data_IF_915005184851
#
_entry.id   IF_915005184851
#
_cell.length_a   1.000
_cell.length_b   1.000
_cell.length_c   1.000
_cell.angle_alpha   90.00
_cell.angle_beta   90.00
_cell.angle_gamma   90.00
#
_symmetry.space_group_name_H-M   'P 1'
#
loop_
_entity.id
_entity.type
_entity.pdbx_description
1 polymer ?
#
# COMPACT_ATOMS: atom_id res chain seq x y z
N UNK A 1 20.82 17.07 -11.15
CA UNK A 1 20.13 15.69 -11.59
C UNK A 1 18.91 16.27 -10.62
N UNK A 2 17.38 16.24 -11.30
CA UNK A 2 15.91 16.75 -10.56
C UNK A 2 15.34 15.49 -10.03
N UNK A 3 14.75 14.82 -9.13
CA UNK A 3 13.79 14.10 -9.17
C UNK A 3 12.54 14.26 -10.20
N UNK A 4 12.96 13.46 -11.31
CA UNK A 4 11.51 13.73 -11.84
C UNK A 4 10.46 12.47 -11.45
N UNK A 5 9.18 13.07 -11.46
CA UNK A 5 7.88 11.83 -11.33
C UNK A 5 7.89 11.44 -12.76
N UNK A 6 8.25 10.01 -13.06
CA UNK A 6 8.25 9.45 -14.17
C UNK A 6 7.01 8.46 -14.53
N UNK A 7 6.24 8.48 -13.75
CA UNK A 7 4.97 7.30 -13.90
C UNK A 7 3.55 7.93 -12.75
N UNK A 8 2.48 7.97 -12.74
CA UNK A 8 1.59 7.79 -11.94
C UNK A 8 0.91 6.98 -11.78
N UNK A 9 0.11 6.47 -11.38
CA UNK A 9 -0.59 4.95 -11.02
C UNK A 9 -1.48 5.63 -10.25
N UNK A 10 -3.38 5.78 -10.81
CA UNK A 10 -4.29 6.02 -10.13
C UNK A 10 -5.09 4.99 -9.93
N UNK A 11 -6.27 4.61 -9.18
CA UNK A 11 -6.86 3.72 -9.01
C UNK A 11 -8.49 4.19 -8.19
N UNK A 12 -9.50 3.35 -8.81
CA UNK A 12 -10.34 3.56 -7.79
C UNK A 12 -10.40 2.40 -6.96
N UNK A 13 -9.83 2.20 -5.92
CA UNK A 13 -9.62 1.35 -5.21
C UNK A 13 -11.21 1.17 -4.12
N UNK A 14 -11.52 -0.21 -4.19
CA UNK A 14 -12.14 -0.34 -3.10
C UNK A 14 -11.54 -0.94 -1.47
N UNK A 15 -12.41 -0.52 -0.68
CA UNK A 15 -11.58 -0.69 1.03
C UNK A 15 -11.04 -1.91 1.22
N UNK A 16 -9.99 -2.39 2.03
CA UNK A 16 -9.40 -3.33 1.91
C UNK A 16 -8.71 -3.59 3.16
N UNK A 17 -8.45 -4.82 4.28
CA UNK A 17 -7.53 -4.68 4.91
C UNK A 17 -6.03 -5.03 4.59
N UNK A 18 -5.02 -5.37 5.31
CA UNK A 18 -3.85 -4.61 5.10
C UNK A 18 -3.55 -6.16 4.70
N UNK A 19 -4.06 -7.52 5.00
CA UNK A 19 -3.52 -8.73 4.46
C UNK A 19 -4.20 -8.66 2.98
N UNK A 20 -4.86 -8.18 2.87
CA UNK A 20 -5.89 -8.29 1.10
C UNK A 20 -4.96 -7.09 0.53
N UNK A 21 -4.22 -6.32 0.76
CA UNK A 21 -3.65 -5.34 0.18
C UNK A 21 -1.98 -6.76 0.08
N UNK A 22 -1.93 -6.82 1.00
CA UNK A 22 -0.46 -8.03 1.12
C UNK A 22 -0.65 -8.91 0.00
N UNK A 23 -1.46 -9.78 0.12
CA UNK A 23 -2.17 -10.66 -1.01
C UNK A 23 -2.13 -10.24 -2.74
N UNK A 24 -2.69 -9.00 -2.80
CA UNK A 24 -3.10 -8.02 -3.81
C UNK A 24 -1.21 -7.90 -4.44
N UNK A 25 -0.48 -7.46 -3.26
CA UNK A 25 0.61 -7.04 -3.69
C UNK A 25 1.28 -7.70 -4.16
N UNK A 26 1.37 -9.09 -3.28
CA UNK A 26 2.08 -10.49 -4.02
C UNK A 26 1.39 -11.19 -5.80
N UNK A 27 0.57 -11.19 -5.87
CA UNK A 27 -0.07 -11.62 -6.86
C UNK A 27 0.19 -10.55 -8.11
N UNK A 28 0.51 -9.45 -8.31
CA UNK A 28 0.98 -8.20 -8.68
C UNK A 28 2.24 -8.15 -8.84
N UNK A 29 3.23 -8.82 -8.15
CA UNK A 29 4.32 -8.85 -8.18
C UNK A 29 5.20 -7.45 -7.74
N UNK A 30 4.59 -6.69 -7.07
CA UNK A 30 4.88 -5.05 -6.80
C UNK A 30 5.60 -5.40 -5.24
N UNK A 31 6.28 -4.53 -5.30
CA UNK A 31 7.24 -4.19 -4.07
C UNK A 31 6.71 -3.36 -2.93
N UNK A 32 5.50 -2.62 -3.70
CA UNK A 32 4.90 -2.10 -2.47
C UNK A 32 3.33 -2.17 -3.32
N UNK A 33 2.41 -1.70 -2.29
CA UNK A 33 1.13 -1.77 -2.92
C UNK A 33 0.17 -0.21 -2.02
N UNK A 34 -0.30 0.29 -2.28
CA UNK A 34 -1.49 1.45 -1.87
C UNK A 34 -2.41 1.20 -1.78
N UNK A 35 -3.47 1.17 -0.57
CA UNK A 35 -4.49 1.21 -0.39
C UNK A 35 -5.28 1.69 0.12
N UNK A 36 -6.85 1.74 0.10
CA UNK A 36 -7.89 2.53 1.04
C UNK A 36 -7.86 1.07 2.40
N UNK A 37 -7.42 1.79 3.28
CA UNK A 37 -7.88 0.50 4.67
C UNK A 37 -8.72 0.66 5.33
N UNK A 38 -9.78 -0.45 5.35
CA UNK A 38 -11.01 -0.75 5.87
C UNK A 38 -11.11 -0.02 7.30
N UNK A 39 -9.97 -0.80 8.06
CA UNK A 39 -10.05 -0.45 9.70
C UNK A 39 -9.94 1.01 10.13
N UNK A 40 -9.08 1.47 9.32
CA UNK A 40 -8.78 3.26 10.10
C UNK A 40 -9.18 4.09 9.11
N UNK A 41 -10.15 3.93 7.87
CA UNK A 41 -10.90 4.77 6.81
C UNK A 41 -9.82 5.95 5.89
N UNK A 42 -8.67 5.29 6.39
CA UNK A 42 -7.35 5.87 5.87
C UNK A 42 -6.75 5.42 4.55
N UNK A 43 -6.01 5.99 4.31
CA UNK A 43 -4.72 5.70 3.39
C UNK A 43 -3.39 4.45 3.56
N UNK A 44 -3.22 3.20 3.44
CA UNK A 44 -1.98 2.97 3.62
C UNK A 44 -1.61 2.44 2.56
N UNK A 45 0.05 2.00 2.77
CA UNK A 45 1.13 0.72 1.66
C UNK A 45 1.28 -0.45 2.64
N UNK A 46 1.03 -1.18 1.80
CA UNK A 46 1.67 -2.86 2.12
C UNK A 46 2.98 -3.04 1.53
N UNK A 47 4.24 -3.46 1.93
CA UNK A 47 5.68 -3.40 1.41
C UNK A 47 6.00 -4.64 1.44
N UNK A 48 6.98 -4.93 0.68
CA UNK A 48 7.68 -6.30 0.81
C UNK A 48 9.35 -5.27 1.42
N UNK A 49 9.42 -6.03 2.89
CA UNK A 49 10.96 -6.26 3.20
C UNK A 49 12.14 -7.01 2.70
N UNK A 50 12.65 -6.28 3.08
CA UNK A 50 14.25 -7.53 2.58
C UNK A 50 14.36 -8.33 3.60
N UNK A 51 13.87 -8.65 4.18
CA UNK A 51 13.74 -10.17 5.37
C UNK A 51 12.85 -11.02 4.62
N UNK A 52 11.87 -10.94 3.35
CA UNK A 52 11.21 -11.21 3.00
C UNK A 52 9.47 -11.10 3.52
N UNK A 53 9.20 -10.26 4.91
CA UNK A 53 8.67 -10.03 5.39
C UNK A 53 7.59 -9.05 5.04
N UNK A 54 6.12 -8.77 5.51
CA UNK A 54 5.19 -7.99 4.70
C UNK A 54 5.29 -6.40 5.82
N UNK A 55 5.66 -5.39 5.54
CA UNK A 55 5.50 -4.17 6.19
C UNK A 55 4.26 -3.25 6.11
N UNK A 56 3.88 -2.68 6.66
CA UNK A 56 2.87 -1.66 6.75
C UNK A 56 2.65 -0.58 7.53
N UNK A 57 2.63 0.62 6.70
CA UNK A 57 2.45 2.20 6.72
C UNK A 57 1.06 2.74 6.48
N UNK A 58 0.48 3.00 7.71
CA UNK A 58 -0.32 3.66 7.56
C UNK A 58 -0.76 4.68 8.43
N UNK A 59 -1.31 5.59 8.03
CA UNK A 59 -2.03 6.72 8.22
C UNK A 59 -2.63 6.16 10.07
N UNK A 60 -2.30 7.11 11.07
CA UNK A 60 -3.01 6.93 12.74
C UNK A 60 -3.95 7.86 12.84
N UNK A 61 -5.48 6.97 13.09
CA UNK A 61 -6.51 7.87 12.96
C UNK A 61 -6.75 8.70 14.26
N UNK A 62 -6.71 10.85 13.75
CA UNK A 62 -7.03 11.40 14.75
C UNK A 62 -8.31 11.68 15.39
N UNK A 63 -8.32 10.86 16.55
CA UNK A 63 -9.38 10.93 17.50
C UNK A 63 -9.73 12.07 17.96
#
# INVERSE_FOLDING_TARGET
MGMNIVKTKRFVMTPMTAAEAAMQMELLGHDFFFFANVETTLTGVVYRRSDGSVGLIDEEPRV
#
